data_IF_605547599897
#
_entry.id   IF_605547599897
#
_cell.length_a   1.000
_cell.length_b   1.000
_cell.length_c   1.000
_cell.angle_alpha   90.00
_cell.angle_beta   90.00
_cell.angle_gamma   90.00
#
_symmetry.space_group_name_H-M   'P 1'
#
loop_
_entity.id
_entity.type
_entity.pdbx_description
1 polymer ?
#
# COMPACT_ATOMS: atom_id res chain seq x y z
N UNK A 1 3.42 -18.65 0.86
CA UNK A 1 3.38 -18.40 2.05
C UNK A 1 2.72 -17.15 2.02
N UNK A 2 1.97 -16.55 3.02
CA UNK A 2 1.42 -15.06 3.10
C UNK A 2 2.10 -14.44 4.08
N UNK A 3 1.86 -12.83 2.85
CA UNK A 3 2.82 -11.94 3.76
C UNK A 3 1.79 -10.67 3.30
N UNK A 4 2.23 -9.78 4.16
CA UNK A 4 1.12 -7.88 4.17
C UNK A 4 2.12 -7.52 3.13
N UNK A 5 1.50 -6.73 2.30
CA UNK A 5 1.68 -4.91 1.59
C UNK A 5 1.45 -4.21 1.79
N UNK A 6 2.09 -3.48 2.33
CA UNK A 6 1.68 -2.12 2.47
C UNK A 6 1.95 -0.92 1.05
N UNK A 7 0.90 0.35 1.74
CA UNK A 7 1.14 1.30 0.30
C UNK A 7 0.89 2.77 1.34
N UNK A 8 1.06 3.79 0.80
CA UNK A 8 0.55 5.35 1.55
C UNK A 8 -0.41 5.71 0.41
N UNK A 9 -1.49 5.69 0.67
CA UNK A 9 -2.02 6.46 -0.31
C UNK A 9 -2.54 8.20 0.37
N UNK A 10 -2.42 8.95 -0.66
CA UNK A 10 -2.24 10.54 -0.75
C UNK A 10 -3.02 11.17 -1.45
N UNK A 11 -3.85 12.25 -1.02
CA UNK A 11 -4.78 13.25 -1.29
C UNK A 11 -4.34 14.44 -2.08
N UNK A 12 -3.51 15.03 -2.96
CA UNK A 12 -2.69 16.18 -3.04
C UNK A 12 -4.36 17.07 -3.23
N UNK A 13 -5.25 16.97 -3.50
CA UNK A 13 -6.56 18.11 -3.89
C UNK A 13 -7.39 17.73 -1.95
N UNK A 14 -6.76 17.24 -1.30
CA UNK A 14 -7.57 16.73 -0.33
C UNK A 14 -8.06 15.82 0.04
N UNK A 15 -8.90 15.86 1.18
CA UNK A 15 -9.41 14.65 1.75
C UNK A 15 -10.38 14.40 0.67
N UNK A 16 -11.22 15.06 0.10
CA UNK A 16 -12.21 13.86 -1.31
C UNK A 16 -11.43 13.18 -1.93
N UNK A 17 -10.50 13.55 -2.43
CA UNK A 17 -9.47 13.10 -3.25
C UNK A 17 -8.73 11.80 -2.92
N UNK A 18 -8.53 11.94 -1.31
CA UNK A 18 -8.04 10.69 -0.65
C UNK A 18 -9.02 9.56 -0.49
N UNK A 19 -10.52 9.88 -0.40
CA UNK A 19 -11.71 9.00 -0.20
C UNK A 19 -11.87 8.17 -1.38
N UNK A 20 -12.09 8.78 -2.55
CA UNK A 20 -11.73 8.78 -4.16
C UNK A 20 -11.09 6.91 -4.17
N UNK A 21 -9.71 7.97 -4.09
CA UNK A 21 -8.33 6.61 -3.97
C UNK A 21 -8.68 5.35 -3.21
N UNK A 22 -8.58 5.80 -1.60
CA UNK A 22 -9.18 4.62 -0.43
C UNK A 22 -9.71 3.90 -1.17
N UNK A 23 -10.97 4.18 -1.70
CA UNK A 23 -12.15 3.39 -2.15
C UNK A 23 -12.21 2.22 -3.08
N UNK A 24 -11.31 2.59 -3.91
CA UNK A 24 -10.63 2.18 -5.39
C UNK A 24 -9.75 0.59 -4.83
N UNK A 25 -8.85 1.21 -3.68
CA UNK A 25 -8.00 -0.05 -2.54
C UNK A 25 -8.89 -0.78 -2.16
N UNK A 26 -9.69 -0.32 -1.52
CA UNK A 26 -11.20 -1.20 -0.67
C UNK A 26 -11.27 -2.29 -1.35
N UNK A 27 -11.84 -1.76 -2.45
CA UNK A 27 -13.05 -2.83 -3.48
C UNK A 27 -11.57 -3.74 -3.91
N UNK A 28 -10.51 -3.20 -4.12
CA UNK A 28 -9.35 -4.45 -4.12
C UNK A 28 -8.52 -5.19 -2.94
N UNK A 29 -9.10 -5.30 -2.34
CA UNK A 29 -8.99 -6.34 -0.36
C UNK A 29 -8.36 -5.25 0.25
N UNK A 30 -7.69 -4.32 -0.16
CA UNK A 30 -7.23 -3.10 0.65
C UNK A 30 -8.14 -3.10 2.10
N UNK A 31 -7.06 -2.70 3.34
CA UNK A 31 -7.84 -2.03 4.74
C UNK A 31 -7.17 -0.80 4.70
N UNK A 32 -7.49 0.19 5.65
CA UNK A 32 -6.92 1.19 6.33
C UNK A 32 -5.89 0.97 7.60
N UNK A 33 -4.83 1.48 7.86
CA UNK A 33 -4.34 0.79 9.22
C UNK A 33 -3.40 1.92 9.26
N UNK A 34 -3.53 2.23 10.75
CA UNK A 34 -3.32 3.63 11.44
C UNK A 34 -4.32 4.27 11.45
N UNK A 35 -4.13 5.95 11.33
CA UNK A 35 -4.96 7.07 11.33
C UNK A 35 -4.66 8.10 10.21
N UNK A 36 -4.97 8.86 9.86
CA UNK A 36 -4.76 9.89 8.75
C UNK A 36 -3.97 10.81 8.84
N UNK A 37 -2.71 10.67 8.13
CA UNK A 37 -1.79 11.89 8.60
C UNK A 37 -1.44 13.02 7.79
N UNK A 38 -1.22 14.32 8.34
CA UNK A 38 -0.73 15.11 6.92
C UNK A 38 0.43 15.90 7.13
N UNK A 39 0.61 15.67 5.58
CA UNK A 39 2.19 16.46 5.57
C UNK A 39 1.85 17.91 4.61
N UNK A 40 2.28 19.20 4.43
CA UNK A 40 2.49 20.40 3.70
C UNK A 40 1.16 20.09 3.29
N UNK A 41 -0.21 20.15 4.16
CA UNK A 41 -1.56 20.51 4.14
C UNK A 41 -1.83 19.06 3.47
N UNK A 42 -1.35 18.13 2.88
CA UNK A 42 -1.88 17.27 2.08
C UNK A 42 -2.24 15.80 2.82
N UNK A 43 -3.55 15.33 2.65
CA UNK A 43 -4.41 13.80 4.01
C UNK A 43 -3.48 12.69 3.40
N UNK A 44 -2.91 11.86 3.95
CA UNK A 44 -2.62 10.75 3.55
C UNK A 44 -2.95 9.58 4.43
N UNK A 45 -2.79 8.68 3.90
CA UNK A 45 -3.75 6.98 4.61
C UNK A 45 -2.39 6.02 4.68
N UNK A 46 -2.36 5.39 5.34
CA UNK A 46 -1.42 4.09 4.96
C UNK A 46 -2.52 2.75 4.94
N UNK A 47 -2.51 2.18 3.71
CA UNK A 47 -3.25 1.01 3.55
C UNK A 47 -2.70 -0.57 3.49
N UNK A 48 -2.72 -1.72 4.05
CA UNK A 48 -2.83 -3.00 3.83
C UNK A 48 -3.62 -3.79 3.13
N UNK A 49 -3.31 -5.26 2.17
CA UNK A 49 -3.51 -6.48 2.41
C UNK A 49 -2.78 -7.33 2.31
N UNK A 50 -2.89 -8.34 2.85
CA UNK A 50 -2.58 -9.89 3.09
C UNK A 50 -2.74 -10.46 1.63
N UNK A 51 -1.03 -11.01 0.70
CA UNK A 51 -1.06 -11.54 -0.57
C UNK A 51 -0.69 -12.73 -0.21
N UNK A 52 -0.72 -13.80 -1.17
CA UNK A 52 -0.47 -15.24 -1.50
C UNK A 52 0.93 -15.21 -1.90
N UNK A 53 1.93 -15.69 -1.72
CA UNK A 53 3.10 -15.64 -2.66
C UNK A 53 3.97 -16.73 -2.91
N UNK A 54 3.41 -17.42 -4.46
CA UNK A 54 4.04 -18.76 -4.37
C UNK A 54 5.80 -18.58 -4.20
N UNK A 55 6.21 -19.62 -3.74
CA UNK A 55 7.94 -19.65 -3.53
C UNK A 55 9.03 -19.10 -4.21
N UNK A 56 8.72 -19.51 -5.84
CA UNK A 56 9.67 -19.21 -7.02
C UNK A 56 9.92 -17.99 -6.93
N UNK A 57 8.61 -16.65 -6.92
CA UNK A 57 8.70 -14.97 -6.51
C UNK A 57 9.85 -14.68 -5.48
N UNK A 58 10.47 -15.54 -4.47
CA UNK A 58 11.48 -14.92 -3.93
C UNK A 58 12.88 -15.35 -4.47
N UNK A 59 13.48 -15.51 -5.92
CA UNK A 59 14.36 -16.42 -6.23
C UNK A 59 14.42 -15.14 -7.28
N UNK A 60 13.86 -14.10 -7.62
CA UNK A 60 13.61 -13.05 -8.61
C UNK A 60 13.71 -11.91 -8.39
N UNK A 61 13.70 -11.63 -7.10
CA UNK A 61 13.29 -10.19 -6.55
C UNK A 61 15.07 -10.28 -5.55
N UNK A 62 16.01 -10.88 -5.45
CA UNK A 62 16.83 -11.38 -4.41
C UNK A 62 18.40 -11.62 -5.87
N UNK A 63 18.38 -10.80 -6.67
CA UNK A 63 19.77 -11.19 -7.51
C UNK A 63 20.71 -11.10 -6.43
N UNK A 64 21.68 -12.18 -6.23
CA UNK A 64 22.66 -12.02 -5.43
C UNK A 64 23.70 -11.13 -6.17
N UNK A 65 24.39 -10.31 -5.65
CA UNK A 65 25.55 -9.22 -6.03
C UNK A 65 26.39 -10.04 -6.68
N UNK A 66 26.34 -10.12 -8.26
CA UNK A 66 27.48 -10.95 -8.90
C UNK A 66 28.82 -10.05 -8.35
N UNK A 67 29.54 -11.04 -8.43
CA UNK A 67 30.79 -11.16 -8.25
C UNK A 67 32.10 -10.71 -8.49
#
# INVERSE_FOLDING_TARGET
>A
MKRAEYKIISGPSGLPQLEDRITEFLNKGWKPVGGIAFNAGYPYQAIARVVTVDEDDNLTRNPEPAL
#
